data_IF_372985262447
#
_entry.id   IF_372985262447
#
_cell.length_a   1.000
_cell.length_b   1.000
_cell.length_c   1.000
_cell.angle_alpha   90.00
_cell.angle_beta   90.00
_cell.angle_gamma   90.00
#
_symmetry.space_group_name_H-M   'P 1'
#
loop_
_entity.id
_entity.type
_entity.pdbx_description
1 polymer ?
#
# COMPACT_ATOMS: atom_id res chain seq x y z
N UNK A 1 -26.54 26.94 -13.73
CA UNK A 1 -25.72 26.09 -14.83
C UNK A 1 -23.96 26.45 -15.17
N UNK A 2 -23.22 25.70 -15.21
CA UNK A 2 -21.55 26.18 -15.83
C UNK A 2 -21.24 25.39 -16.47
N UNK A 3 -21.05 25.34 -18.32
CA UNK A 3 -20.55 24.06 -19.29
C UNK A 3 -19.41 23.91 -19.21
N UNK A 4 -19.33 21.94 -19.18
CA UNK A 4 -18.20 21.99 -19.62
C UNK A 4 -17.43 22.27 -21.02
N UNK A 5 -16.79 22.57 -21.08
CA UNK A 5 -15.79 23.17 -22.76
C UNK A 5 -14.76 23.60 -22.57
N UNK A 6 -13.25 22.60 -22.58
CA UNK A 6 -11.99 23.42 -22.47
C UNK A 6 -11.32 22.78 -21.76
N UNK A 7 -11.03 21.42 -21.71
CA UNK A 7 -9.46 21.95 -20.95
C UNK A 7 -9.03 20.39 -21.94
N UNK A 8 -8.69 20.02 -22.87
CA UNK A 8 -7.82 18.87 -23.63
C UNK A 8 -6.42 19.43 -23.49
N UNK A 9 -5.57 19.06 -23.08
CA UNK A 9 -4.34 19.32 -22.55
C UNK A 9 -3.67 19.28 -21.18
N UNK A 10 -3.23 17.66 -20.94
CA UNK A 10 -2.20 17.41 -20.23
C UNK A 10 -2.35 15.90 -19.45
N UNK A 11 -1.87 15.47 -20.72
CA UNK A 11 -1.97 14.00 -20.83
C UNK A 11 -0.24 13.91 -20.82
N UNK A 12 0.80 13.77 -19.89
CA UNK A 12 2.29 12.81 -20.01
C UNK A 12 3.01 12.85 -18.71
N UNK A 13 2.22 12.33 -17.31
CA UNK A 13 3.21 12.06 -16.63
C UNK A 13 2.93 11.80 -14.60
N UNK A 14 2.32 10.53 -14.73
CA UNK A 14 2.00 10.08 -14.12
C UNK A 14 2.29 7.80 -14.53
N UNK A 15 3.11 7.68 -15.42
CA UNK A 15 3.09 5.87 -14.82
C UNK A 15 4.38 5.57 -14.55
N UNK A 16 4.37 5.84 -13.01
CA UNK A 16 5.02 4.71 -12.01
C UNK A 16 4.12 3.91 -11.43
N UNK A 17 3.77 2.52 -12.20
CA UNK A 17 3.19 1.68 -11.55
C UNK A 17 4.06 1.24 -10.49
N UNK A 18 3.94 1.16 -9.38
CA UNK A 18 4.97 0.83 -8.34
C UNK A 18 4.74 -1.06 -8.73
N UNK A 19 6.04 -1.37 -9.35
CA UNK A 19 6.39 -2.87 -9.54
C UNK A 19 6.62 -3.39 -8.12
N UNK A 20 5.77 -4.35 -7.91
CA UNK A 20 6.14 -5.32 -6.83
C UNK A 20 7.45 -6.16 -6.80
N UNK A 21 8.74 -5.67 -5.86
CA UNK A 21 9.88 -6.07 -6.10
C UNK A 21 9.92 -7.51 -5.80
N UNK A 22 10.14 -8.51 -6.92
CA UNK A 22 10.67 -9.99 -6.50
C UNK A 22 11.50 -10.34 -6.18
N UNK A 23 11.78 -10.54 -4.81
CA UNK A 23 12.64 -10.61 -4.06
C UNK A 23 12.84 -12.31 -3.78
N UNK A 24 13.82 -12.83 -4.86
CA UNK A 24 13.88 -14.38 -4.71
C UNK A 24 14.98 -14.39 -3.99
N UNK A 25 15.19 -14.76 -2.45
CA UNK A 25 16.70 -15.30 -1.76
C UNK A 25 16.62 -16.57 -1.76
N UNK A 26 17.54 -17.14 -2.51
CA UNK A 26 17.79 -18.44 -2.28
C UNK A 26 18.92 -18.65 -1.71
N UNK A 27 18.34 -18.97 -0.23
CA UNK A 27 19.21 -19.80 0.93
C UNK A 27 20.29 -20.16 0.23
N UNK A 28 21.68 -19.86 -0.12
CA UNK A 28 22.25 -20.99 0.19
C UNK A 28 23.03 -20.84 1.83
N UNK A 29 23.06 -21.37 2.30
CA UNK A 29 23.75 -21.65 3.76
C UNK A 29 25.12 -22.32 3.23
N UNK A 30 26.64 -21.71 3.50
CA UNK A 30 27.42 -22.50 3.57
C UNK A 30 28.71 -21.86 4.60
N UNK A 31 28.18 -22.40 5.89
CA UNK A 31 29.27 -21.61 6.88
C UNK A 31 30.72 -22.45 6.58
N UNK A 32 31.62 -22.21 7.04
CA UNK A 32 32.98 -22.62 6.68
C UNK A 32 33.80 -21.53 7.84
N UNK A 33 33.87 -21.92 8.82
CA UNK A 33 35.06 -21.17 9.72
C UNK A 33 36.51 -20.98 9.45
N UNK A 34 36.97 -19.98 9.72
CA UNK A 34 38.01 -20.39 10.58
C UNK A 34 39.41 -19.08 10.58
N UNK A 35 38.81 -18.22 11.83
CA UNK A 35 39.96 -17.65 12.78
C UNK A 35 41.19 -16.48 12.71
N UNK A 36 41.47 -16.07 13.61
CA UNK A 36 41.52 -14.20 13.33
C UNK A 36 43.26 -14.12 13.11
N UNK A 37 43.81 -13.08 12.42
CA UNK A 37 44.86 -12.31 13.10
C UNK A 37 45.11 -10.99 12.89
N UNK A 38 45.03 -10.16 14.19
CA UNK A 38 46.13 -9.39 14.52
C UNK A 38 45.79 -8.18 14.50
N UNK A 39 45.44 -6.84 15.44
CA UNK A 39 45.94 -5.76 15.06
C UNK A 39 45.84 -4.70 13.79
N UNK A 40 44.80 -3.81 14.00
CA UNK A 40 44.86 -2.64 13.63
C UNK A 40 44.21 -2.08 14.33
N UNK A 41 44.43 -0.69 15.08
CA UNK A 41 44.22 -0.16 16.31
C UNK A 41 42.82 0.76 15.90
N UNK A 42 41.49 0.90 16.55
CA UNK A 42 40.59 1.69 16.95
C UNK A 42 40.78 2.78 16.76
N UNK A 43 40.86 3.87 16.04
CA UNK A 43 40.22 5.35 15.67
C UNK A 43 40.91 6.10 14.82
N UNK A 44 39.54 6.21 14.38
CA UNK A 44 39.24 7.99 14.00
C UNK A 44 37.49 8.42 14.17
N UNK A 45 37.76 9.05 14.71
CA UNK A 45 36.32 10.10 14.82
C UNK A 45 36.11 10.44 13.28
N UNK A 46 35.06 9.78 12.77
CA UNK A 46 34.90 10.01 11.58
C UNK A 46 32.85 10.39 11.33
N UNK A 47 32.46 11.71 11.14
CA UNK A 47 30.84 11.93 11.80
C UNK A 47 31.10 11.56 10.17
N UNK A 48 29.88 10.37 9.87
CA UNK A 48 29.16 9.82 8.96
C UNK A 48 27.51 10.18 9.16
N UNK A 49 27.48 11.59 8.48
CA UNK A 49 25.62 11.68 8.26
C UNK A 49 25.14 10.92 7.42
N UNK A 50 24.42 9.95 8.01
CA UNK A 50 23.49 8.99 7.28
C UNK A 50 21.91 9.42 8.27
N UNK A 51 21.56 10.38 7.21
CA UNK A 51 20.14 11.09 6.98
C UNK A 51 19.54 9.66 7.44
N UNK A 52 18.79 9.35 8.70
CA UNK A 52 17.58 8.46 8.89
C UNK A 52 16.59 8.76 7.44
N UNK A 53 16.12 8.50 6.67
CA UNK A 53 15.58 8.41 5.81
C UNK A 53 14.31 7.23 6.34
N UNK A 54 13.47 8.28 7.21
CA UNK A 54 12.90 7.96 7.45
C UNK A 54 11.24 8.29 6.34
N UNK A 55 11.48 7.33 5.02
CA UNK A 55 10.87 7.43 4.05
C UNK A 55 9.68 7.25 4.40
N UNK A 56 8.27 7.93 3.83
CA UNK A 56 6.81 8.07 4.16
C UNK A 56 6.63 6.58 3.99
N UNK A 57 5.92 6.03 5.03
CA UNK A 57 5.67 4.36 4.95
C UNK A 57 4.44 4.91 3.41
N UNK A 58 5.49 4.36 2.46
CA UNK A 58 4.03 4.59 1.29
C UNK A 58 3.14 3.14 1.59
N UNK A 59 1.84 3.84 1.08
CA UNK A 59 0.38 2.90 1.83
C UNK A 59 0.37 1.78 1.32
N UNK A 60 0.39 0.74 1.83
CA UNK A 60 -0.53 -0.53 0.72
C UNK A 60 -1.39 -0.49 0.24
N UNK A 61 -1.40 -0.57 -1.04
CA UNK A 61 -2.97 -0.41 -1.63
C UNK A 61 -3.05 -1.79 -2.78
N UNK A 62 -3.82 -2.33 -2.43
CA UNK A 62 -4.41 -4.03 -2.98
C UNK A 62 -6.15 -4.01 -3.47
N UNK A 63 -6.08 -4.60 -4.20
CA UNK A 63 -7.66 -5.02 -4.53
C UNK A 63 -8.03 -6.16 -4.59
N UNK A 64 -9.34 -6.86 -3.39
CA UNK A 64 -9.00 -7.91 -3.32
C UNK A 64 -10.25 -8.47 -4.07
N UNK A 65 -10.31 -9.97 -4.94
CA UNK A 65 -11.16 -10.69 -5.60
C UNK A 65 -12.54 -10.90 -4.55
N UNK A 66 -13.64 -10.11 -5.05
CA UNK A 66 -15.36 -10.65 -3.64
C UNK A 66 -15.63 -11.86 -4.93
N UNK A 67 -15.97 -12.38 -3.79
CA UNK A 67 -17.27 -13.70 -4.64
C UNK A 67 -18.29 -13.09 -5.27
N UNK A 68 -18.62 -11.73 -5.19
CA UNK A 68 -19.61 -10.98 -6.13
C UNK A 68 -18.93 -10.06 -6.85
N UNK A 69 -18.06 -11.14 -8.21
CA UNK A 69 -17.29 -10.44 -9.16
C UNK A 69 -17.48 -8.88 -9.55
N UNK A 70 -18.60 -8.28 -9.50
CA UNK A 70 -18.77 -7.18 -9.42
C UNK A 70 -18.43 -5.99 -9.10
N UNK A 71 -18.05 -6.37 -7.47
CA UNK A 71 -17.64 -5.27 -6.71
C UNK A 71 -16.56 -5.76 -5.73
N UNK A 72 -14.93 -5.47 -6.60
CA UNK A 72 -14.03 -5.87 -5.37
C UNK A 72 -13.77 -4.64 -4.35
N UNK A 73 -13.03 -5.51 -3.22
CA UNK A 73 -12.65 -4.86 -2.29
C UNK A 73 -11.27 -4.26 -1.99
N UNK A 74 -11.49 -3.35 -1.56
CA UNK A 74 -10.00 -2.18 -1.56
C UNK A 74 -9.21 -2.36 -0.51
N UNK A 75 -7.92 -2.90 -0.05
CA UNK A 75 -6.98 -2.94 1.10
C UNK A 75 -5.94 -1.41 0.69
N UNK A 76 -6.14 -1.08 2.20
CA UNK A 76 -5.63 0.38 2.49
C UNK A 76 -4.84 -0.02 3.74
N UNK A 77 -3.61 0.20 3.88
CA UNK A 77 -3.25 -0.28 5.11
C UNK A 77 -3.26 -1.30 6.21
N UNK A 78 -4.11 -2.46 5.54
CA UNK A 78 -4.25 -3.74 6.00
C UNK A 78 -5.61 -3.43 6.78
N UNK A 79 -6.51 -2.90 6.05
CA UNK A 79 -7.73 -2.62 6.02
C UNK A 79 -8.85 -2.48 4.96
N UNK A 80 -9.67 -3.25 4.64
CA UNK A 80 -10.55 -3.68 3.66
C UNK A 80 -11.96 -2.48 3.65
N UNK A 81 -12.52 -1.87 2.46
CA UNK A 81 -13.22 -1.06 2.17
C UNK A 81 -13.82 -1.77 1.26
N UNK A 82 -15.28 -1.05 0.91
CA UNK A 82 -16.00 -1.50 0.11
C UNK A 82 -16.60 -0.27 -0.85
N UNK A 83 -16.59 -0.41 -2.04
CA UNK A 83 -17.31 0.16 -2.63
C UNK A 83 -18.90 0.84 -2.38
N UNK A 84 -19.10 2.05 -2.24
CA UNK A 84 -20.52 2.58 -1.98
C UNK A 84 -21.15 3.50 -2.65
N UNK A 85 -20.67 4.11 -3.70
CA UNK A 85 -20.88 5.21 -4.60
C UNK A 85 -19.95 5.34 -5.34
N UNK A 86 -20.27 5.58 -6.52
CA UNK A 86 -19.69 6.71 -7.78
C UNK A 86 -20.33 7.30 -8.06
N UNK A 87 -19.89 8.75 -8.17
CA UNK A 87 -20.39 10.01 -9.15
C UNK A 87 -20.13 9.44 -10.40
N UNK A 88 -20.81 10.30 -11.56
CA UNK A 88 -20.51 10.44 -12.87
C UNK A 88 -19.09 11.30 -13.09
N UNK A 89 -18.72 12.07 -12.35
CA UNK A 89 -17.18 12.51 -12.24
C UNK A 89 -16.67 11.83 -11.88
N UNK A 90 -16.43 10.14 -11.79
CA UNK A 90 -15.17 9.37 -11.93
C UNK A 90 -15.04 9.21 -9.96
N UNK A 91 -15.67 9.84 -9.57
CA UNK A 91 -15.83 9.99 -7.92
C UNK A 91 -15.82 8.71 -7.08
N UNK A 92 -15.07 7.83 -6.89
CA UNK A 92 -15.64 6.95 -5.95
C UNK A 92 -15.40 6.98 -4.22
N UNK A 93 -16.19 6.26 -3.57
CA UNK A 93 -16.41 6.16 -2.10
C UNK A 93 -16.11 5.15 -1.64
N UNK A 94 -15.09 4.92 -0.96
CA UNK A 94 -15.06 3.24 -0.44
C UNK A 94 -14.35 3.51 0.95
N UNK A 95 -16.11 3.19 2.02
CA UNK A 95 -16.18 2.96 2.91
C UNK A 95 -15.52 1.39 3.78
N UNK A 96 -15.07 1.53 4.92
CA UNK A 96 -14.83 0.34 5.66
C UNK A 96 -15.47 -0.65 5.89
N UNK A 97 -15.34 -1.74 5.57
CA UNK A 97 -16.25 -3.31 5.39
C UNK A 97 -17.12 -3.48 6.20
N UNK A 98 -16.55 -2.95 8.07
CA UNK A 98 -17.05 -2.54 9.06
C UNK A 98 -18.07 -1.60 9.03
N UNK A 99 -18.38 -0.86 8.16
CA UNK A 99 -19.04 0.21 7.89
C UNK A 99 -20.64 -0.28 9.07
N UNK A 100 -21.37 -1.33 9.14
CA UNK A 100 -22.11 -1.76 9.43
C UNK A 100 -22.44 -1.93 11.39
N UNK A 101 -21.14 -1.98 11.63
CA UNK A 101 -20.49 -1.73 13.29
C UNK A 101 -20.60 -0.89 13.76
N UNK A 102 -20.31 0.20 12.56
CA UNK A 102 -20.17 1.51 13.41
C UNK A 102 -18.76 2.08 12.89
N UNK A 103 -18.02 1.40 12.00
CA UNK A 103 -16.62 2.02 11.60
C UNK A 103 -17.04 3.14 10.48
N UNK A 104 -16.46 4.36 10.80
CA UNK A 104 -16.89 5.45 9.94
C UNK A 104 -15.82 5.62 8.63
N UNK A 105 -14.85 5.04 8.83
CA UNK A 105 -13.25 5.21 8.16
C UNK A 105 -13.65 5.15 6.76
N UNK A 106 -13.15 5.89 5.57
CA UNK A 106 -13.10 5.73 4.37
C UNK A 106 -12.07 6.49 3.34
N UNK A 107 -12.23 6.07 2.50
CA UNK A 107 -11.07 6.72 1.08
C UNK A 107 -11.66 6.56 0.45
N UNK A 108 -11.34 8.07 -0.59
CA UNK A 108 -12.21 8.31 -1.76
C UNK A 108 -10.53 7.85 -3.27
N UNK A 109 -11.40 7.68 -4.32
CA UNK A 109 -10.72 7.43 -5.29
C UNK A 109 -11.32 8.49 -6.32
N UNK A 110 -10.37 9.35 -7.45
CA UNK A 110 -10.84 9.78 -8.59
C UNK A 110 -9.73 9.97 -9.38
N UNK A 111 -9.68 9.27 -11.02
CA UNK A 111 -9.17 8.99 -11.73
C UNK A 111 -8.11 8.19 -11.43
N UNK A 112 -8.14 6.98 -10.73
CA UNK A 112 -6.99 5.94 -9.92
C UNK A 112 -5.78 6.65 -8.86
N UNK A 113 -6.44 7.54 -8.53
CA UNK A 113 -5.88 8.06 -7.19
C UNK A 113 -6.21 8.05 -6.05
N UNK A 114 -6.03 7.56 -4.71
CA UNK A 114 -6.96 6.97 -3.72
C UNK A 114 -6.45 8.22 -2.68
N UNK A 115 -7.31 8.60 -1.62
CA UNK A 115 -7.13 10.03 -0.92
C UNK A 115 -7.60 9.22 -0.28
N UNK A 116 -6.91 9.17 1.29
CA UNK A 116 -7.84 8.96 2.78
C UNK A 116 -8.45 9.70 2.77
N UNK A 117 -9.44 9.71 3.93
CA UNK A 117 -10.18 10.78 4.20
C UNK A 117 -10.31 9.96 5.91
N UNK A 118 -11.21 9.89 6.56
CA UNK A 118 -11.20 9.63 8.12
C UNK A 118 -10.50 7.81 7.50
N UNK A 119 -9.46 7.91 8.73
CA UNK A 119 -8.79 6.92 9.10
C UNK A 119 -8.96 5.98 10.29
N UNK A 120 -9.63 6.43 11.21
CA UNK A 120 -9.99 6.51 12.41
C UNK A 120 -11.09 5.04 12.49
N UNK A 121 -10.15 4.05 12.49
CA UNK A 121 -11.33 2.12 12.85
C UNK A 121 -11.26 2.38 14.40
N UNK A 122 -12.47 1.95 14.77
CA UNK A 122 -13.27 1.56 15.91
C UNK A 122 -13.11 -0.06 15.87
N UNK A 123 -11.60 -0.72 15.36
CA UNK A 123 -12.04 -2.03 15.60
C UNK A 123 -10.40 -2.34 15.32
N UNK A 124 -10.17 -3.57 15.24
CA UNK A 124 -8.88 -4.55 14.93
C UNK A 124 -8.88 -4.27 13.39
N UNK A 125 -7.95 -4.30 12.74
CA UNK A 125 -7.59 -4.63 11.48
C UNK A 125 -7.85 -6.24 11.13
N UNK A 126 -8.80 -6.74 9.63
CA UNK A 126 -8.71 -7.59 9.66
C UNK A 126 -7.79 -8.26 9.26
N UNK A 127 -7.53 -9.82 9.69
CA UNK A 127 -6.30 -10.42 9.26
C UNK A 127 -6.68 -11.21 7.96
N UNK A 128 -5.68 -10.68 7.10
CA UNK A 128 -5.69 -11.55 5.56
C UNK A 128 -3.64 -11.95 4.91
N UNK A 129 -4.54 -13.68 5.04
CA UNK A 129 -2.33 -13.58 4.02
C UNK A 129 -3.08 -14.11 2.88
N UNK A 130 -1.61 -13.20 2.21
CA UNK A 130 -1.51 -13.50 1.03
C UNK A 130 -0.69 -14.99 0.47
N UNK A 131 -1.55 -15.92 -0.14
CA UNK A 131 -0.95 -16.96 -1.01
C UNK A 131 0.08 -17.20 -1.81
N UNK A 132 0.85 -18.41 -1.81
CA UNK A 132 2.13 -18.28 -2.87
C UNK A 132 1.27 -18.16 -4.25
N UNK A 133 0.26 -18.34 -4.50
CA UNK A 133 -0.38 -18.11 -5.80
C UNK A 133 -0.73 -16.90 -6.08
N UNK A 134 -0.64 -15.81 -5.05
CA UNK A 134 -1.20 -14.45 -4.93
C UNK A 134 -2.44 -14.21 -4.84
N UNK A 135 -3.40 -15.49 -4.08
CA UNK A 135 -4.47 -15.62 -3.86
C UNK A 135 -4.71 -14.78 -2.14
N UNK A 136 -5.77 -14.04 -1.68
CA UNK A 136 -6.22 -13.35 -0.62
C UNK A 136 -6.87 -14.46 -0.06
N UNK A 137 -6.28 -15.14 1.10
CA UNK A 137 -7.33 -15.84 2.42
C UNK A 137 -7.90 -15.10 3.17
N UNK A 138 -9.13 -14.66 3.47
CA UNK A 138 -9.06 -14.19 4.76
C UNK A 138 -8.62 -14.97 6.39
N UNK A 139 -8.15 -15.07 7.56
CA UNK A 139 -8.50 -15.28 8.63
C UNK A 139 -9.16 -15.52 9.44
#
# INVERSE_FOLDING_TARGET
>A
MISCSSFENLLSEAQEYISCPQGKERIISSCTTNIPTRSSVCVLQGRSFGTAQTGTPVARLCFLPSNRKKNPLLMYNNYTYKKQWECTTGKVIWYCSKRKRGCKAFVHSMYGVFTPGDLNHTHPAPAYTRGHDGSWVKL
#
